data_IF_055320375135
#
_entry.id   IF_055320375135
#
_cell.length_a   1.000
_cell.length_b   1.000
_cell.length_c   1.000
_cell.angle_alpha   90.00
_cell.angle_beta   90.00
_cell.angle_gamma   90.00
#
_symmetry.space_group_name_H-M   'P 1'
#
loop_
_entity.id
_entity.type
_entity.pdbx_description
1 polymer ?
#
# COMPACT_ATOMS: atom_id res chain seq x y z
N UNK A 1 34.66 18.53 68.34
CA UNK A 1 35.12 18.77 66.99
C UNK A 1 33.81 17.83 66.40
N UNK A 2 32.85 17.82 65.53
CA UNK A 2 31.79 17.24 64.57
C UNK A 2 32.53 17.69 63.31
N UNK A 3 32.84 15.73 62.77
CA UNK A 3 33.60 15.87 61.34
C UNK A 3 32.09 15.66 60.59
N UNK A 4 31.53 16.62 59.69
CA UNK A 4 30.12 16.48 58.79
C UNK A 4 30.90 15.71 57.28
N UNK A 5 30.89 14.56 57.21
CA UNK A 5 31.45 13.66 56.11
C UNK A 5 30.08 14.18 54.99
N UNK A 6 30.15 14.86 53.85
CA UNK A 6 29.70 15.22 52.73
C UNK A 6 29.57 14.11 52.58
N UNK A 7 28.44 13.64 51.89
CA UNK A 7 28.18 11.64 50.48
C UNK A 7 27.90 12.81 49.69
N UNK A 8 28.77 12.71 48.20
CA UNK A 8 28.53 13.46 46.77
C UNK A 8 27.60 11.99 46.38
N UNK A 9 27.00 12.14 46.00
CA UNK A 9 25.70 11.55 44.78
C UNK A 9 26.55 11.60 43.72
N UNK A 10 27.12 10.23 43.62
CA UNK A 10 27.39 10.28 41.97
C UNK A 10 25.86 9.84 41.34
N UNK A 11 25.00 10.87 40.15
CA UNK A 11 24.07 10.63 39.64
C UNK A 11 24.36 10.22 38.59
N UNK A 12 24.65 8.28 38.32
CA UNK A 12 24.31 7.57 37.26
C UNK A 12 23.97 8.13 35.90
N UNK A 13 24.21 9.11 35.16
CA UNK A 13 23.93 9.24 34.30
C UNK A 13 23.70 8.05 32.96
N UNK A 14 21.85 7.46 33.38
CA UNK A 14 21.55 6.53 32.28
C UNK A 14 21.57 7.53 30.47
N UNK A 15 22.59 6.63 30.14
CA UNK A 15 22.80 7.26 28.90
C UNK A 15 21.39 6.69 28.09
N UNK A 16 20.40 7.71 28.11
CA UNK A 16 19.24 7.16 26.77
C UNK A 16 19.82 7.22 25.90
N UNK A 17 20.05 5.89 25.04
CA UNK A 17 19.97 5.50 23.26
C UNK A 17 18.94 5.56 23.10
N UNK A 18 19.08 7.16 22.37
CA UNK A 18 17.93 7.32 21.58
C UNK A 18 17.60 6.19 20.42
N UNK A 19 16.67 4.94 20.31
CA UNK A 19 16.92 3.93 19.51
C UNK A 19 15.70 4.88 18.65
N UNK A 20 16.40 5.62 17.60
CA UNK A 20 15.77 6.34 16.46
C UNK A 20 15.68 5.01 16.00
N UNK A 21 14.13 4.56 15.57
CA UNK A 21 13.41 3.59 14.73
C UNK A 21 14.10 3.49 13.53
N UNK A 22 15.14 3.47 12.93
CA UNK A 22 15.64 3.68 11.49
C UNK A 22 14.50 2.87 10.87
N UNK A 23 13.85 4.20 9.84
CA UNK A 23 12.44 3.33 9.40
C UNK A 23 13.01 2.79 8.10
N UNK A 24 12.73 1.10 7.93
CA UNK A 24 13.22 0.31 6.78
C UNK A 24 12.63 1.22 5.22
N UNK A 25 14.11 0.83 4.57
CA UNK A 25 13.93 1.56 3.31
C UNK A 25 12.87 1.50 2.41
N UNK A 26 12.43 1.85 1.65
CA UNK A 26 11.57 1.55 0.25
C UNK A 26 11.75 0.16 -0.76
N UNK A 27 11.23 -0.90 0.16
CA UNK A 27 11.72 -2.27 -0.94
C UNK A 27 11.78 -2.45 -2.16
N UNK A 28 12.73 -2.82 -2.87
CA UNK A 28 12.76 -3.10 -4.51
C UNK A 28 12.18 -4.58 -5.01
N UNK A 29 11.45 -4.95 -3.88
CA UNK A 29 10.53 -6.14 -4.67
C UNK A 29 12.14 -7.48 -4.55
N UNK A 30 12.51 -7.39 -4.07
CA UNK A 30 13.96 -8.78 -4.12
C UNK A 30 13.27 -9.05 -2.78
N UNK A 31 13.70 -10.67 -3.08
CA UNK A 31 13.17 -11.84 -2.67
C UNK A 31 14.31 -12.52 -1.78
N UNK A 32 14.51 -13.20 -0.27
CA UNK A 32 15.61 -13.90 -0.13
C UNK A 32 15.58 -15.46 -0.56
N UNK A 33 16.67 -16.07 -0.40
CA UNK A 33 16.98 -17.53 -0.58
C UNK A 33 17.04 -17.77 0.65
N UNK A 34 16.34 -18.83 0.79
CA UNK A 34 16.07 -20.35 2.18
C UNK A 34 17.71 -20.76 2.16
N UNK A 35 17.78 -20.55 3.59
CA UNK A 35 19.18 -21.30 4.20
C UNK A 35 18.90 -22.59 4.93
N UNK A 36 17.39 -23.47 4.06
CA UNK A 36 17.53 -25.15 4.70
C UNK A 36 15.60 -25.01 4.79
N UNK A 37 15.12 -26.06 5.05
CA UNK A 37 13.89 -26.35 5.78
C UNK A 37 13.89 -26.83 7.27
N UNK A 38 12.88 -26.18 7.50
CA UNK A 38 12.52 -27.25 9.37
C UNK A 38 10.76 -27.23 9.12
N UNK A 39 9.92 -28.19 9.67
CA UNK A 39 9.05 -28.86 9.86
C UNK A 39 8.33 -28.80 11.03
N UNK A 40 7.52 -28.39 11.25
CA UNK A 40 6.81 -28.40 12.77
C UNK A 40 5.30 -29.35 12.65
N UNK A 41 5.56 -29.88 13.68
CA UNK A 41 3.87 -30.94 13.62
C UNK A 41 2.60 -29.91 14.40
N UNK A 42 3.39 -29.01 15.17
CA UNK A 42 2.34 -28.32 15.89
C UNK A 42 3.11 -26.54 15.57
N UNK A 43 2.26 -25.45 15.99
CA UNK A 43 2.97 -24.19 16.06
C UNK A 43 4.15 -24.21 16.77
N UNK A 44 4.89 -22.97 16.25
CA UNK A 44 6.41 -23.17 17.27
C UNK A 44 6.01 -21.65 18.21
N UNK A 45 5.97 -21.68 19.34
CA UNK A 45 5.44 -20.11 19.90
C UNK A 45 7.05 -19.96 20.10
N UNK A 46 6.62 -18.44 19.88
CA UNK A 46 7.63 -17.52 20.56
C UNK A 46 7.48 -17.00 21.90
N UNK A 47 8.27 -16.76 23.06
CA UNK A 47 7.54 -16.21 23.91
C UNK A 47 7.77 -15.01 24.39
N UNK A 48 6.67 -14.33 25.19
CA UNK A 48 6.64 -13.19 25.73
C UNK A 48 8.12 -12.64 25.85
N UNK A 49 8.77 -11.66 25.05
CA UNK A 49 10.35 -11.69 25.03
C UNK A 49 11.31 -11.95 24.85
N UNK A 50 11.23 -13.24 24.44
CA UNK A 50 12.07 -14.15 23.25
C UNK A 50 12.07 -13.62 21.95
N UNK A 51 13.35 -13.69 21.28
CA UNK A 51 13.77 -13.19 20.02
C UNK A 51 14.16 -14.35 18.96
N UNK A 52 12.92 -15.32 18.52
CA UNK A 52 13.23 -15.98 17.45
C UNK A 52 14.15 -15.59 16.00
N UNK A 53 15.50 -16.17 15.73
CA UNK A 53 15.73 -15.61 14.67
C UNK A 53 16.23 -16.85 13.62
N UNK A 54 15.05 -16.80 12.83
CA UNK A 54 14.89 -18.45 11.77
C UNK A 54 16.37 -18.41 10.91
N UNK A 55 17.40 -17.39 10.78
CA UNK A 55 18.29 -17.55 9.84
C UNK A 55 18.24 -17.93 8.70
N UNK A 56 17.02 -17.02 8.13
CA UNK A 56 16.23 -17.22 6.93
C UNK A 56 16.37 -18.60 6.61
N UNK A 57 16.03 -19.19 7.23
CA UNK A 57 15.37 -20.74 6.77
C UNK A 57 13.72 -20.74 6.65
N UNK A 58 13.16 -21.54 5.39
CA UNK A 58 11.89 -22.02 5.03
C UNK A 58 11.53 -22.64 6.51
N UNK A 59 10.40 -22.61 7.08
CA UNK A 59 9.45 -22.68 8.31
C UNK A 59 7.40 -23.24 7.35
N UNK A 60 7.75 -24.28 7.88
CA UNK A 60 6.15 -25.12 7.43
C UNK A 60 5.76 -26.32 8.37
N UNK A 61 4.77 -26.41 8.37
CA UNK A 61 3.38 -27.19 9.06
C UNK A 61 4.03 -28.80 8.34
N UNK A 62 4.39 -30.01 9.18
CA UNK A 62 4.60 -31.37 8.66
C UNK A 62 3.47 -32.07 8.55
N UNK A 63 2.46 -31.54 9.35
CA UNK A 63 0.90 -31.96 8.97
C UNK A 63 -0.75 -31.15 8.66
N UNK A 64 -0.15 -30.18 7.87
CA UNK A 64 -1.14 -28.89 7.50
C UNK A 64 -0.66 -28.53 6.31
N UNK A 65 -2.09 -29.07 5.42
CA UNK A 65 -1.61 -28.20 4.03
C UNK A 65 -2.71 -27.27 4.05
N UNK A 66 -2.92 -26.26 3.04
CA UNK A 66 -3.63 -24.91 2.51
C UNK A 66 -4.64 -26.24 2.14
N UNK A 67 -5.82 -25.97 2.38
CA UNK A 67 -7.10 -26.23 1.90
C UNK A 67 -8.39 -25.57 1.91
N UNK A 68 -7.57 -24.18 1.74
CA UNK A 68 -9.08 -23.28 1.52
C UNK A 68 -9.61 -22.41 2.77
N UNK A 69 -10.69 -21.68 2.88
CA UNK A 69 -11.12 -20.42 3.34
C UNK A 69 -11.62 -21.12 4.82
N UNK A 70 -11.24 -22.15 5.41
CA UNK A 70 -11.98 -22.57 6.97
C UNK A 70 -10.83 -21.74 8.15
N UNK A 71 -11.33 -20.89 8.52
CA UNK A 71 -10.71 -19.43 9.62
C UNK A 71 -9.91 -20.94 10.68
N UNK A 72 -9.27 -20.37 9.98
CA UNK A 72 -7.96 -21.18 11.21
C UNK A 72 -7.75 -20.66 12.70
N UNK A 73 -7.04 -21.45 13.69
CA UNK A 73 -6.57 -20.64 15.15
C UNK A 73 -5.75 -21.23 15.40
N UNK A 74 -5.03 -21.22 16.35
CA UNK A 74 -3.62 -21.52 16.86
C UNK A 74 -3.19 -22.64 16.61
N UNK A 75 -4.23 -24.09 16.79
CA UNK A 75 -2.98 -25.00 16.14
C UNK A 75 -3.00 -25.10 14.91
N UNK A 76 -3.56 -24.21 13.31
CA UNK A 76 -2.80 -24.19 12.21
C UNK A 76 -1.98 -23.61 11.83
N UNK A 77 -1.35 -22.58 12.36
CA UNK A 77 -0.61 -21.64 12.69
C UNK A 77 1.13 -22.14 12.90
N UNK A 78 1.69 -21.25 11.67
CA UNK A 78 3.18 -21.92 11.83
C UNK A 78 3.88 -21.32 12.55
N UNK A 79 3.80 -20.12 13.06
CA UNK A 79 3.89 -19.50 14.35
C UNK A 79 3.58 -18.81 15.15
N UNK A 80 3.24 -19.05 16.75
CA UNK A 80 2.73 -18.33 17.47
C UNK A 80 3.16 -17.40 18.35
N UNK A 81 3.07 -16.06 17.74
CA UNK A 81 4.03 -15.13 18.89
C UNK A 81 3.15 -14.40 19.94
N UNK A 82 3.78 -14.60 21.06
CA UNK A 82 2.82 -14.08 22.38
C UNK A 82 3.56 -12.61 22.18
N UNK A 83 2.69 -11.43 23.00
CA UNK A 83 3.11 -10.45 23.21
C UNK A 83 4.38 -9.57 23.92
N UNK A 84 5.33 -9.12 23.10
CA UNK A 84 6.44 -9.06 23.40
C UNK A 84 7.55 -9.77 22.85
N UNK A 85 7.11 -10.94 22.44
CA UNK A 85 8.01 -12.01 21.24
C UNK A 85 8.43 -11.30 20.50
N UNK A 86 9.65 -11.46 19.57
CA UNK A 86 9.72 -10.73 18.13
C UNK A 86 10.00 -12.25 17.20
N UNK A 87 9.36 -12.28 16.19
CA UNK A 87 9.76 -13.84 15.35
C UNK A 87 11.03 -12.67 13.75
N UNK A 88 12.16 -12.97 13.72
CA UNK A 88 12.79 -12.62 12.57
C UNK A 88 13.59 -13.02 11.72
N UNK A 89 14.20 -12.93 10.61
CA UNK A 89 14.64 -14.12 9.67
C UNK A 89 14.51 -15.02 9.34
N UNK A 90 12.52 -15.21 8.93
CA UNK A 90 12.04 -16.53 8.34
C UNK A 90 11.39 -16.42 7.49
N UNK A 91 11.77 -17.56 6.94
CA UNK A 91 10.82 -17.95 5.29
C UNK A 91 9.32 -18.89 5.57
N UNK A 92 8.48 -18.74 5.43
CA UNK A 92 7.11 -19.10 5.66
C UNK A 92 6.88 -19.62 4.59
N UNK A 93 6.65 -21.33 4.15
CA UNK A 93 6.43 -22.14 3.19
C UNK A 93 5.19 -22.41 3.00
N UNK A 94 4.57 -22.85 1.77
CA UNK A 94 3.59 -23.28 1.28
C UNK A 94 2.45 -24.58 2.10
N UNK A 95 3.14 -25.27 2.99
CA UNK A 95 2.73 -26.04 3.50
C UNK A 95 1.94 -25.65 5.46
N UNK A 96 1.03 -24.91 5.01
CA UNK A 96 0.91 -23.58 6.00
C UNK A 96 -1.00 -23.23 5.73
N UNK A 97 -1.78 -23.25 6.47
CA UNK A 97 -3.42 -22.77 6.88
C UNK A 97 -3.46 -21.01 7.43
N UNK A 98 -2.94 -21.23 8.32
CA UNK A 98 -2.51 -20.20 9.02
C UNK A 98 -0.57 -19.75 9.22
N UNK A 99 -0.57 -18.57 8.63
CA UNK A 99 0.88 -18.34 8.29
C UNK A 99 1.69 -17.92 9.98
N UNK A 100 1.65 -16.66 10.40
CA UNK A 100 1.51 -16.30 11.66
C UNK A 100 1.05 -15.55 12.23
N UNK A 101 0.96 -15.65 13.93
CA UNK A 101 -0.08 -15.28 15.21
C UNK A 101 0.87 -14.15 15.50
N UNK A 102 0.03 -13.10 15.76
CA UNK A 102 0.80 -12.11 17.32
C UNK A 102 -0.34 -11.76 17.99
N UNK A 103 -0.47 -12.72 19.18
CA UNK A 103 -1.29 -12.19 20.26
C UNK A 103 -1.55 -10.85 21.22
N UNK A 104 -2.39 -10.92 21.21
CA UNK A 104 -2.60 -9.41 22.27
C UNK A 104 -2.24 -8.28 22.10
N UNK A 105 -1.50 -7.93 20.84
CA UNK A 105 -1.11 -6.96 19.97
C UNK A 105 0.34 -6.83 20.79
N UNK A 106 1.17 -6.17 19.65
CA UNK A 106 3.03 -6.08 21.27
C UNK A 106 4.04 -6.86 20.36
N UNK A 107 4.16 -7.62 18.87
CA UNK A 107 4.75 -8.44 18.64
C UNK A 107 5.86 -7.59 17.96
N UNK A 108 6.94 -8.01 17.81
CA UNK A 108 7.81 -7.64 16.46
C UNK A 108 7.82 -8.68 15.43
N UNK A 109 7.44 -8.50 14.31
CA UNK A 109 7.85 -8.86 12.72
C UNK A 109 9.11 -8.34 12.02
N UNK A 110 9.73 -9.25 12.14
CA UNK A 110 11.24 -8.36 11.07
C UNK A 110 11.67 -8.75 10.21
N UNK A 111 11.83 -8.55 8.89
CA UNK A 111 12.33 -9.71 7.98
C UNK A 111 11.78 -11.41 7.50
N UNK A 112 10.78 -11.30 7.61
CA UNK A 112 9.87 -12.33 7.47
C UNK A 112 8.69 -12.48 6.33
N UNK A 113 8.88 -13.62 5.63
CA UNK A 113 8.99 -13.71 4.27
C UNK A 113 7.79 -14.97 4.21
N UNK A 114 6.84 -14.87 3.22
CA UNK A 114 5.70 -15.96 3.16
C UNK A 114 5.75 -16.01 1.59
N UNK A 115 5.98 -17.31 1.09
CA UNK A 115 6.24 -18.02 -0.49
C UNK A 115 4.97 -18.09 -0.82
N UNK A 116 3.95 -18.26 -0.26
CA UNK A 116 2.62 -18.63 -0.68
C UNK A 116 2.01 -18.40 0.45
N UNK A 117 0.44 -17.87 0.45
CA UNK A 117 -0.20 -17.31 1.27
C UNK A 117 -1.72 -18.00 0.89
N UNK A 118 -2.28 -18.88 2.01
CA UNK A 118 -3.36 -19.66 2.14
C UNK A 118 -4.41 -19.26 2.06
N UNK A 119 -4.56 -18.70 3.81
CA UNK A 119 -5.71 -17.75 4.17
C UNK A 119 -4.97 -16.38 4.46
N UNK A 120 -4.01 -16.80 5.47
CA UNK A 120 -3.57 -15.18 5.91
C UNK A 120 -1.90 -15.60 6.08
N UNK A 121 -1.03 -14.06 5.69
CA UNK A 121 0.68 -14.36 6.10
C UNK A 121 0.60 -14.15 7.82
N UNK A 122 0.06 -12.54 8.21
CA UNK A 122 0.02 -12.25 9.74
C UNK A 122 -1.21 -11.46 9.62
N UNK A 123 -1.56 -12.25 11.28
CA UNK A 123 -2.83 -12.18 12.00
C UNK A 123 -2.73 -11.71 13.36
N UNK A 124 -3.45 -10.51 13.62
CA UNK A 124 -3.02 -9.50 14.31
C UNK A 124 -4.42 -9.44 15.43
N UNK A 125 -4.39 -9.79 16.57
CA UNK A 125 -5.33 -10.42 18.02
C UNK A 125 -5.34 -10.11 18.92
N UNK A 126 -6.31 -9.75 19.58
CA UNK A 126 -6.53 -9.05 21.19
C UNK A 126 -6.10 -7.87 20.95
N UNK A 127 -5.21 -7.47 22.40
CA UNK A 127 -4.51 -6.39 23.21
C UNK A 127 -5.12 -5.13 23.72
N UNK A 128 -4.93 -4.13 23.50
CA UNK A 128 -5.19 -2.60 24.17
C UNK A 128 -5.07 -1.33 23.30
N UNK A 129 -5.88 -0.47 23.40
CA UNK A 129 -5.25 0.76 22.54
C UNK A 129 -4.20 1.37 22.68
N UNK A 130 -2.88 1.10 23.78
CA UNK A 130 -1.86 1.36 23.59
C UNK A 130 -0.69 0.21 22.64
N UNK A 131 -1.16 -1.10 22.63
CA UNK A 131 -0.45 -2.30 22.12
C UNK A 131 -0.14 -2.09 20.65
N UNK A 132 1.14 -1.93 20.19
CA UNK A 132 1.97 -1.53 19.00
C UNK A 132 2.37 -3.21 18.61
N UNK A 133 2.15 -3.51 17.81
CA UNK A 133 2.55 -4.40 16.41
C UNK A 133 3.65 -3.84 15.50
N UNK A 134 4.89 -4.45 15.24
CA UNK A 134 5.75 -4.68 14.27
C UNK A 134 6.00 -5.02 13.17
N UNK A 135 6.05 -4.36 11.75
CA UNK A 135 6.10 -5.09 10.80
C UNK A 135 7.21 -4.70 10.09
N UNK A 136 8.40 -5.13 9.76
CA UNK A 136 9.57 -4.21 9.42
C UNK A 136 10.06 -5.26 8.38
N UNK A 137 10.18 -4.96 6.62
CA UNK A 137 10.86 -5.00 6.31
C UNK A 137 10.67 -6.57 5.86
N UNK A 138 9.14 -7.24 6.16
CA UNK A 138 8.90 -8.25 5.61
C UNK A 138 8.25 -8.51 4.65
N UNK A 139 7.70 -9.30 3.83
CA UNK A 139 7.06 -9.68 2.55
C UNK A 139 6.52 -10.74 1.97
N UNK A 140 5.45 -10.69 1.13
CA UNK A 140 4.61 -11.85 0.95
C UNK A 140 3.99 -11.57 0.02
N UNK A 141 3.53 -12.69 -0.97
CA UNK A 141 3.27 -12.71 -2.37
C UNK A 141 2.01 -14.15 -2.34
N UNK A 142 1.63 -14.29 -3.95
CA UNK A 142 0.50 -15.55 -3.93
C UNK A 142 -0.26 -15.72 -3.07
N UNK A 143 -1.30 -14.50 -1.97
CA UNK A 143 -2.43 -14.48 -1.42
C UNK A 143 -3.44 -14.28 -2.04
N UNK A 144 -4.53 -14.97 -2.11
CA UNK A 144 -5.60 -15.21 -2.38
C UNK A 144 -6.64 -14.21 -1.38
N UNK A 145 -6.49 -14.82 -0.09
CA UNK A 145 -6.89 -13.96 1.10
C UNK A 145 -5.85 -12.90 2.07
N UNK A 146 -4.92 -13.16 2.24
CA UNK A 146 -4.01 -11.81 3.05
C UNK A 146 -2.55 -11.91 3.15
N UNK A 147 -2.32 -10.72 2.71
CA UNK A 147 -0.87 -10.49 3.72
C UNK A 147 -1.50 -9.97 5.22
N UNK A 148 -2.12 -9.34 5.63
CA UNK A 148 -2.11 -8.76 7.17
C UNK A 148 -4.01 -8.94 7.31
N UNK A 149 -3.92 -9.82 8.16
CA UNK A 149 -5.64 -10.33 8.56
C UNK A 149 -6.60 -8.99 8.82
N UNK A 150 -7.52 -8.26 8.79
CA UNK A 150 -8.72 -9.49 8.51
C UNK A 150 -9.16 -9.22 7.58
N UNK A 151 -9.29 -10.73 7.23
CA UNK A 151 -10.08 -10.83 5.67
C UNK A 151 -10.24 -10.25 4.17
N UNK A 152 -9.68 -10.93 3.82
CA UNK A 152 -10.22 -10.93 1.71
C UNK A 152 -8.88 -9.91 0.85
N UNK A 153 -8.47 -10.35 0.11
CA UNK A 153 -6.94 -9.91 -0.91
C UNK A 153 -7.18 -9.33 -2.04
N UNK A 154 -8.19 -8.17 -2.34
CA UNK A 154 -7.80 -7.31 -2.62
C UNK A 154 -6.61 -6.41 -1.89
N UNK A 155 -6.52 -6.92 -1.00
CA UNK A 155 -5.75 -5.57 -0.20
C UNK A 155 -4.74 -6.27 1.01
N UNK A 156 -3.92 -5.20 1.30
CA UNK A 156 -2.38 -5.35 2.27
C UNK A 156 -2.78 -5.00 3.25
N UNK A 157 -3.92 -4.47 4.28
CA UNK A 157 -4.59 -4.43 5.20
C UNK A 157 -5.67 -4.37 5.40
N UNK A 158 -6.36 -5.13 6.80
CA UNK A 158 -8.05 -4.38 6.84
C UNK A 158 -8.47 -4.39 8.40
N UNK A 159 -8.88 -3.44 9.17
CA UNK A 159 -9.38 -3.56 10.61
C UNK A 159 -10.93 -4.53 10.32
N UNK A 160 -10.89 -5.46 11.14
CA UNK A 160 -11.78 -6.52 11.35
C UNK A 160 -13.31 -5.85 11.18
N UNK A 161 -14.01 -6.59 9.97
CA UNK A 161 -15.55 -5.45 9.77
C UNK A 161 -16.53 -6.41 10.41
N UNK A 162 -16.58 -7.45 10.90
CA UNK A 162 -17.88 -8.70 11.30
C UNK A 162 -17.65 -8.95 13.01
N UNK A 163 -16.15 -8.74 13.03
CA UNK A 163 -15.84 -9.10 14.67
C UNK A 163 -16.52 -9.24 15.79
N UNK A 164 -16.88 -10.44 16.47
CA UNK A 164 -18.01 -10.17 17.83
C UNK A 164 -17.33 -9.06 18.56
N UNK A 165 -15.97 -8.60 19.08
CA UNK A 165 -15.96 -7.79 19.63
C UNK A 165 -15.34 -6.50 19.22
N UNK A 166 -15.38 -5.08 18.65
CA UNK A 166 -15.11 -4.42 17.95
C UNK A 166 -14.41 -3.64 18.45
N UNK A 167 -12.79 -2.77 17.82
CA UNK A 167 -12.61 -1.57 18.57
C UNK A 167 -11.60 -0.39 17.41
N UNK A 168 -11.57 0.47 17.88
CA UNK A 168 -10.99 1.14 17.07
C UNK A 168 -9.61 1.14 16.92
N UNK A 169 -9.05 0.71 15.78
CA UNK A 169 -7.73 0.28 14.86
C UNK A 169 -7.25 1.34 14.30
N UNK A 170 -5.99 1.17 14.73
CA UNK A 170 -4.93 2.33 13.73
C UNK A 170 -3.65 1.51 12.86
N UNK A 171 -3.71 2.18 11.95
CA UNK A 171 -2.71 1.41 10.94
C UNK A 171 -1.60 2.58 10.89
N UNK A 172 -0.19 2.44 10.45
CA UNK A 172 0.77 3.35 9.79
C UNK A 172 1.22 2.27 8.59
N UNK A 173 1.43 2.64 7.83
CA UNK A 173 2.41 2.60 6.47
C UNK A 173 2.95 3.17 6.00
N UNK A 174 4.52 2.91 5.83
CA UNK A 174 5.42 3.90 6.07
C UNK A 174 6.61 2.55 5.11
N UNK A 175 6.77 2.97 3.64
CA UNK A 175 7.81 2.69 2.47
C UNK A 175 7.39 1.20 2.47
N UNK A 176 6.01 1.41 2.38
CA UNK A 176 5.52 -0.26 1.01
C UNK A 176 5.57 0.03 0.00
N UNK A 177 5.97 -1.19 -0.55
CA UNK A 177 6.03 -1.56 -2.12
C UNK A 177 5.04 -2.93 -2.46
N UNK A 178 3.45 -2.19 -2.62
CA UNK A 178 2.54 -3.31 -3.56
C UNK A 178 3.14 -3.64 -4.77
N UNK A 179 2.20 -4.77 -5.24
CA UNK A 179 2.46 -4.54 -6.74
C UNK A 179 1.21 -5.69 -6.88
N UNK A 180 0.67 -5.22 -8.09
CA UNK A 180 -0.71 -5.83 -8.62
C UNK A 180 -1.99 -6.05 -7.13
N UNK A 181 -2.08 -4.87 -6.25
CA UNK A 181 -3.48 -4.65 -5.69
C UNK A 181 -4.73 -4.95 -6.10
N UNK A 182 -5.54 -5.90 -6.35
CA UNK A 182 -6.77 -6.24 -6.81
C UNK A 182 -7.79 -4.64 -6.88
N UNK A 183 -8.32 -4.70 -5.42
CA UNK A 183 -9.28 -3.62 -4.75
C UNK A 183 -9.33 -2.69 -4.50
N UNK A 184 -8.09 -2.71 -2.94
CA UNK A 184 -7.54 -1.81 -2.39
C UNK A 184 -6.64 -1.87 -1.46
N UNK A 185 -5.99 -1.12 -1.32
CA UNK A 185 -4.77 -1.44 0.14
C UNK A 185 -4.67 -1.55 0.94
N UNK A 186 -5.58 -1.00 1.75
CA UNK A 186 -6.33 -0.78 3.16
C UNK A 186 -7.71 -0.22 3.53
N UNK A 187 -8.69 -1.60 4.10
CA UNK A 187 -9.99 -1.41 4.87
C UNK A 187 -10.04 -0.56 5.89
N UNK A 188 -10.70 0.60 6.51
CA UNK A 188 -10.59 0.36 7.60
C UNK A 188 -12.36 0.66 8.24
N UNK A 189 -12.75 0.48 9.27
CA UNK A 189 -14.07 0.88 9.41
C UNK A 189 -14.14 2.09 10.33
N UNK A 190 -14.99 2.89 9.42
CA UNK A 190 -15.35 4.89 9.78
C UNK A 190 -16.29 4.34 11.30
N UNK A 191 -17.43 3.58 11.25
CA UNK A 191 -17.75 3.82 12.41
C UNK A 191 -17.50 3.66 13.79
N UNK A 192 -15.92 2.55 13.86
CA UNK A 192 -15.24 2.75 14.63
C UNK A 192 -14.28 3.57 15.46
N UNK A 193 -14.11 4.72 14.15
CA UNK A 193 -13.10 5.73 14.18
C UNK A 193 -11.58 5.01 13.59
N UNK A 194 -11.85 4.44 13.53
CA UNK A 194 -10.70 3.56 12.81
C UNK A 194 -9.49 4.44 11.92
N UNK A 195 -8.18 4.47 11.95
CA UNK A 195 -7.51 5.33 11.09
C UNK A 195 -6.02 4.92 10.58
N UNK A 196 -6.37 5.04 8.94
CA UNK A 196 -4.89 4.89 8.41
C UNK A 196 -4.34 5.70 7.72
N UNK A 197 -3.12 5.90 8.38
CA UNK A 197 -1.57 6.85 7.66
C UNK A 197 -1.04 6.14 6.59
N UNK A 198 -0.60 6.65 5.87
CA UNK A 198 0.37 6.43 4.54
C UNK A 198 1.72 7.33 4.59
N UNK A 199 2.17 6.61 4.12
CA UNK A 199 3.82 7.67 3.58
C UNK A 199 4.89 6.99 3.21
N UNK A 200 5.14 7.31 1.52
CA UNK A 200 6.04 6.84 0.75
C UNK A 200 5.85 5.60 0.27
N UNK A 201 4.30 5.33 -0.36
CA UNK A 201 3.94 3.98 -0.55
C UNK A 201 4.03 3.67 -2.45
N UNK A 202 4.61 3.20 -2.55
CA UNK A 202 5.02 2.18 -3.97
C UNK A 202 4.23 1.96 -4.73
N UNK A 203 3.25 1.77 -5.66
CA UNK A 203 2.25 0.37 -6.02
C UNK A 203 2.49 0.38 -7.93
N UNK A 204 2.85 -0.81 -7.61
CA UNK A 204 2.58 -0.78 -9.42
C UNK A 204 2.00 -1.79 -9.48
N UNK A 205 1.10 -1.78 -10.65
CA UNK A 205 -0.32 -2.15 -11.02
C UNK A 205 -0.66 -1.62 -12.03
N UNK A 206 -1.21 -2.33 -13.36
CA UNK A 206 -2.29 -2.37 -14.05
C UNK A 206 -3.62 -1.72 -14.02
N UNK A 207 -3.56 -2.01 -12.84
CA UNK A 207 -5.21 -1.27 -12.87
C UNK A 207 -4.72 -0.14 -11.32
N UNK A 208 -5.43 0.89 -11.48
CA UNK A 208 -5.96 1.96 -10.37
C UNK A 208 -6.96 0.91 -9.41
N UNK A 209 -5.63 0.56 -8.15
CA UNK A 209 -6.64 0.05 -6.67
C UNK A 209 -7.29 1.46 -6.00
N UNK A 210 -7.96 1.58 -5.24
CA UNK A 210 -8.36 1.75 -4.16
C UNK A 210 -6.72 2.07 -2.86
N UNK A 211 -6.55 3.32 -2.13
CA UNK A 211 -5.69 2.93 -1.12
C UNK A 211 -6.64 3.11 -0.26
N UNK A 212 -6.61 3.59 0.21
CA UNK A 212 -8.03 3.27 1.45
C UNK A 212 -9.17 3.61 1.05
N UNK A 213 -10.06 2.14 1.28
CA UNK A 213 -11.45 2.26 1.42
C UNK A 213 -11.48 2.03 2.62
N UNK A 214 -13.11 3.13 3.11
CA UNK A 214 -13.91 2.80 4.32
C UNK A 214 -14.95 2.46 4.62
N UNK A 215 -15.41 1.33 5.80
CA UNK A 215 -16.29 1.06 5.75
C UNK A 215 -17.53 1.05 6.90
N UNK A 216 -18.67 0.69 6.67
CA UNK A 216 -19.83 -0.02 8.11
C UNK A 216 -19.60 -1.46 8.64
N UNK A 217 -18.68 -1.37 9.57
CA UNK A 217 -18.20 -2.51 10.29
C UNK A 217 -19.37 -2.86 11.27
N UNK A 218 -20.15 -4.29 11.81
CA UNK A 218 -20.88 -4.54 12.59
C UNK A 218 -20.11 -5.63 13.77
N UNK A 219 -20.86 -6.56 14.07
CA UNK A 219 -20.58 -7.78 14.98
C UNK A 219 -20.95 -9.10 14.04
N UNK A 220 -21.21 -9.28 13.00
CA UNK A 220 -21.78 -10.10 12.42
C UNK A 220 -22.35 -9.45 10.92
N UNK A 221 -22.07 -10.67 10.15
CA UNK A 221 -22.55 -9.92 8.26
C UNK A 221 -20.93 -9.16 7.95
N UNK A 222 -21.66 -9.07 6.18
CA UNK A 222 -20.52 -8.40 5.74
C UNK A 222 -20.50 -7.10 5.28
N UNK A 223 -18.99 -6.33 5.70
CA UNK A 223 -18.98 -5.14 6.37
C UNK A 223 -19.56 -4.08 4.67
N UNK A 224 -20.41 -3.00 4.99
CA UNK A 224 -20.25 -2.38 3.97
C UNK A 224 -19.66 -0.89 3.79
N UNK A 225 -19.77 -1.50 2.56
CA UNK A 225 -18.56 -0.42 2.02
C UNK A 225 -19.51 1.22 1.72
N UNK A 226 -18.63 2.26 2.44
CA UNK A 226 -18.90 3.55 2.47
C UNK A 226 -18.35 4.61 1.47
N UNK A 227 -17.23 4.23 0.70
CA UNK A 227 -16.50 5.08 0.25
C UNK A 227 -14.75 4.61 -0.03
N UNK A 228 -14.22 5.07 -0.93
CA UNK A 228 -12.85 5.61 -0.60
C UNK A 228 -11.75 6.87 -0.82
N UNK A 229 -10.86 6.88 -0.83
CA UNK A 229 -9.68 8.06 -0.84
C UNK A 229 -9.56 8.48 0.40
N UNK A 230 -9.02 10.07 0.11
CA UNK A 230 -8.69 10.70 1.10
C UNK A 230 -9.85 10.95 2.09
N UNK A 231 -9.68 10.84 3.21
CA UNK A 231 -10.80 11.59 4.33
C UNK A 231 -10.44 11.31 5.80
N UNK A 232 -9.89 12.80 6.30
CA UNK A 232 -9.32 12.87 7.54
C UNK A 232 -10.42 12.75 8.86
N UNK A 233 -10.35 11.72 9.81
CA UNK A 233 -9.09 11.18 9.95
C UNK A 233 -8.92 9.69 9.96
N UNK A 234 -9.98 9.42 8.99
CA UNK A 234 -10.37 7.48 8.99
C UNK A 234 -8.73 7.66 7.53
N UNK A 235 -8.66 7.99 7.08
CA UNK A 235 -7.30 7.79 5.56
C UNK A 235 -6.72 8.90 5.33
N UNK A 236 -5.99 8.92 5.82
CA UNK A 236 -4.61 10.14 6.09
C UNK A 236 -3.73 9.90 5.10
N UNK A 237 -3.14 10.64 4.35
CA UNK A 237 -2.01 10.46 3.20
C UNK A 237 -2.25 11.84 2.11
N UNK A 238 -1.48 12.70 1.60
CA UNK A 238 -1.45 13.29 0.70
C UNK A 238 -1.37 12.74 -0.65
N UNK A 239 -1.34 13.54 -1.64
CA UNK A 239 -1.15 12.33 -3.37
C UNK A 239 0.52 12.58 -3.20
N UNK A 240 1.46 13.22 -2.73
CA UNK A 240 2.57 12.86 -2.90
C UNK A 240 3.24 11.67 -1.93
N UNK A 241 2.70 11.20 -0.77
CA UNK A 241 2.45 9.73 -0.14
C UNK A 241 2.92 8.13 -1.21
N UNK A 242 2.28 8.69 -2.54
CA UNK A 242 1.59 7.94 -3.26
C UNK A 242 2.41 7.71 -4.85
N UNK A 243 3.05 6.44 -4.48
CA UNK A 243 3.99 6.14 -6.36
C UNK A 243 3.42 5.48 -6.71
N UNK A 244 2.78 5.53 -7.92
CA UNK A 244 2.73 4.30 -9.07
C UNK A 244 3.39 4.71 -10.03
N UNK A 245 3.72 3.27 -10.04
CA UNK A 245 4.63 3.13 -11.57
C UNK A 245 3.89 1.91 -12.27
N UNK A 246 3.90 2.00 -13.85
CA UNK A 246 3.05 1.12 -14.98
C UNK A 246 1.87 1.38 -15.35
N UNK A 247 1.30 2.48 -15.37
CA UNK A 247 -0.21 2.33 -16.09
C UNK A 247 0.24 2.03 -17.93
N UNK A 248 0.17 0.75 -18.04
CA UNK A 248 0.60 0.47 -19.20
C UNK A 248 -0.73 0.18 -19.88
N UNK A 249 -1.53 0.98 -20.80
CA UNK A 249 -2.59 1.37 -21.45
C UNK A 249 -2.50 0.14 -22.26
N UNK A 250 -2.42 -0.95 -22.44
CA UNK A 250 -2.34 -1.92 -23.64
C UNK A 250 -3.48 -1.84 -24.82
N UNK A 251 -3.71 -0.86 -24.98
CA UNK A 251 -4.19 -0.82 -26.21
C UNK A 251 -3.26 -0.82 -27.30
N UNK A 252 -2.95 -1.91 -27.86
CA UNK A 252 -1.89 -2.31 -29.11
C UNK A 252 -2.72 -2.05 -30.47
N UNK A 253 -2.46 -0.57 -30.65
CA UNK A 253 -2.05 -0.41 -32.24
C UNK A 253 -1.58 0.95 -32.42
N UNK A 254 -0.19 0.88 -32.92
CA UNK A 254 0.82 2.07 -33.34
C UNK A 254 -0.12 2.01 -34.81
N UNK A 255 -1.30 2.45 -34.76
CA UNK A 255 -2.06 2.85 -36.29
C UNK A 255 -1.75 4.17 -36.49
N UNK A 256 -0.71 3.81 -37.83
CA UNK A 256 0.28 5.47 -38.20
C UNK A 256 -1.19 6.44 -37.73
N UNK A 257 -0.41 7.52 -37.84
CA UNK A 257 -0.91 8.86 -38.10
C UNK A 257 -2.55 8.94 -38.84
N UNK A 258 -3.65 8.82 -38.11
CA UNK A 258 -5.11 9.00 -38.41
C UNK A 258 -5.73 9.54 -37.25
N UNK A 259 -6.45 10.49 -37.30
CA UNK A 259 -6.34 11.55 -36.26
C UNK A 259 -7.86 10.81 -35.63
N UNK A 260 -7.89 10.18 -34.46
CA UNK A 260 -8.50 9.73 -33.22
C UNK A 260 -10.21 10.33 -33.54
N UNK A 261 -11.11 9.73 -32.27
CA UNK A 261 -12.21 10.18 -32.19
C UNK A 261 -11.71 10.11 -30.50
N UNK A 262 -13.19 10.41 -29.66
CA UNK A 262 -13.09 10.43 -28.49
C UNK A 262 -12.90 9.12 -27.83
N UNK A 263 -12.92 7.94 -28.74
CA UNK A 263 -12.95 6.46 -28.57
C UNK A 263 -11.52 6.26 -28.53
N UNK A 264 -10.82 6.76 -28.44
CA UNK A 264 -8.97 6.60 -28.72
C UNK A 264 -8.96 7.03 -27.60
N UNK A 265 -8.96 8.30 -26.91
CA UNK A 265 -8.19 8.84 -25.73
C UNK A 265 -7.93 7.69 -24.59
N UNK A 266 -6.64 8.01 -23.93
CA UNK A 266 -6.35 7.18 -22.68
C UNK A 266 -7.58 7.69 -21.29
N UNK A 267 -7.25 9.37 -21.63
CA UNK A 267 -8.14 9.97 -20.58
C UNK A 267 -9.25 11.08 -21.12
N UNK A 268 -10.46 11.50 -20.72
CA UNK A 268 -11.21 12.17 -21.47
C UNK A 268 -11.48 13.07 -20.17
N UNK A 269 -11.53 14.19 -20.32
CA UNK A 269 -11.15 14.96 -18.67
C UNK A 269 -12.22 16.61 -19.70
N UNK A 270 -13.60 16.30 -18.49
CA UNK A 270 -14.55 16.92 -18.45
C UNK A 270 -14.75 18.19 -18.54
N UNK A 271 -15.79 19.33 -18.08
CA UNK A 271 -15.55 20.39 -18.17
C UNK A 271 -15.84 20.52 -16.76
N UNK A 272 -15.04 21.35 -15.90
CA UNK A 272 -14.17 21.83 -14.50
C UNK A 272 -13.22 21.04 -14.01
N UNK A 273 -13.00 20.16 -14.94
CA UNK A 273 -12.39 18.79 -14.39
C UNK A 273 -11.17 18.75 -14.08
N UNK A 274 -9.94 18.38 -13.31
CA UNK A 274 -8.41 18.22 -13.16
C UNK A 274 -8.06 16.90 -12.94
N UNK A 275 -7.22 16.64 -14.23
CA UNK A 275 -6.08 15.34 -14.35
C UNK A 275 -4.86 15.82 -13.29
N UNK A 276 -4.21 14.99 -12.60
CA UNK A 276 -3.35 15.61 -12.18
C UNK A 276 -1.95 14.49 -11.33
N UNK A 277 -1.01 14.59 -11.30
CA UNK A 277 0.11 13.53 -11.05
C UNK A 277 0.33 12.42 -11.72
N UNK A 278 -0.10 12.27 -13.03
CA UNK A 278 -0.31 10.79 -14.15
C UNK A 278 0.75 10.50 -14.74
N UNK A 279 1.02 9.61 -14.69
CA UNK A 279 2.71 9.43 -15.72
C UNK A 279 1.93 8.29 -17.17
N UNK A 280 2.21 9.29 -18.42
CA UNK A 280 1.56 8.70 -19.45
C UNK A 280 2.53 8.26 -20.22
N UNK A 281 2.29 6.39 -20.26
CA UNK A 281 3.38 5.35 -20.42
C UNK A 281 3.70 5.20 -22.39
N UNK A 282 4.10 4.46 -22.75
CA UNK A 282 4.24 4.54 -24.46
C UNK A 282 3.50 3.82 -25.12
N UNK A 283 3.12 4.08 -26.58
CA UNK A 283 2.53 3.52 -27.28
C UNK A 283 0.86 3.46 -27.35
N UNK A 284 0.58 4.82 -27.11
CA UNK A 284 -0.60 4.75 -26.92
C UNK A 284 -1.09 6.06 -28.09
N UNK A 285 -2.58 5.77 -28.74
CA UNK A 285 -2.63 6.50 -29.76
C UNK A 285 -3.21 7.54 -30.03
N UNK A 286 -4.06 8.50 -28.88
CA UNK A 286 -4.40 9.79 -28.42
C UNK A 286 -4.47 9.65 -27.22
N UNK A 287 -3.33 10.65 -26.45
CA UNK A 287 -3.38 10.35 -24.65
C UNK A 287 -4.72 11.21 -23.87
N UNK A 288 -4.58 12.24 -23.89
CA UNK A 288 -5.62 13.04 -23.18
C UNK A 288 -6.52 13.82 -23.79
N UNK A 289 -7.82 13.64 -23.61
CA UNK A 289 -8.92 14.96 -24.45
C UNK A 289 -9.79 15.65 -23.52
N UNK A 290 -8.88 17.04 -23.22
CA UNK A 290 -9.98 18.12 -22.57
C UNK A 290 -11.34 18.73 -23.30
N UNK A 291 -12.17 18.74 -22.62
CA UNK A 291 -13.83 18.88 -23.22
C UNK A 291 -14.12 20.28 -23.01
N UNK A 292 -15.26 20.67 -24.28
CA UNK A 292 -15.54 22.12 -23.73
C UNK A 292 -14.35 23.04 -23.47
N UNK A 293 -13.26 22.83 -23.81
CA UNK A 293 -12.00 23.96 -23.40
C UNK A 293 -11.96 24.20 -21.68
N UNK A 294 -12.34 23.59 -20.95
CA UNK A 294 -12.23 23.91 -19.37
C UNK A 294 -11.93 22.53 -18.35
N UNK A 295 -10.59 22.38 -18.68
CA UNK A 295 -10.20 22.02 -17.97
C UNK A 295 -8.80 22.13 -16.91
N UNK A 296 -8.20 21.53 -16.13
CA UNK A 296 -7.14 21.83 -15.64
C UNK A 296 -6.14 20.53 -15.86
N UNK A 297 -4.91 20.31 -16.22
CA UNK A 297 -4.30 19.32 -16.44
C UNK A 297 -2.87 19.81 -15.92
N UNK A 298 -2.41 19.05 -14.49
CA UNK A 298 -1.23 19.23 -13.21
C UNK A 298 -0.12 18.18 -13.33
N UNK A 299 0.96 18.89 -13.49
CA UNK A 299 1.73 18.31 -12.80
C UNK A 299 1.65 16.33 -13.47
N UNK A 300 1.11 16.45 -15.04
CA UNK A 300 1.39 15.33 -15.86
C UNK A 300 2.82 15.06 -16.50
N UNK A 301 2.63 13.83 -16.98
CA UNK A 301 4.09 13.72 -17.56
C UNK A 301 3.84 12.16 -18.96
N UNK A 302 4.38 12.46 -19.88
CA UNK A 302 4.60 11.57 -21.10
C UNK A 302 5.89 11.15 -21.50
N UNK A 303 6.02 9.53 -21.44
CA UNK A 303 7.87 9.10 -21.60
C UNK A 303 7.46 9.28 -23.05
N UNK A 304 6.75 9.26 -23.79
CA UNK A 304 6.49 8.97 -25.18
C UNK A 304 5.48 9.30 -26.13
N UNK A 305 5.06 10.33 -27.04
CA UNK A 305 4.10 11.04 -27.41
C UNK A 305 4.08 10.41 -28.97
N UNK A 306 2.96 9.92 -29.25
CA UNK A 306 2.89 9.14 -30.30
C UNK A 306 2.39 10.30 -31.42
N UNK A 307 1.35 10.98 -31.04
CA UNK A 307 0.65 12.01 -32.08
C UNK A 307 0.37 13.28 -31.71
N UNK A 308 -0.80 13.45 -30.46
CA UNK A 308 -0.43 14.38 -29.54
C UNK A 308 -0.91 14.29 -28.25
N UNK A 309 -0.33 14.58 -27.05
CA UNK A 309 0.07 14.21 -25.39
C UNK A 309 -1.54 15.11 -24.97
N UNK A 310 -2.05 15.77 -25.53
CA UNK A 310 -3.30 16.86 -25.29
C UNK A 310 -3.80 17.28 -26.16
N UNK A 311 -5.13 17.16 -26.45
CA UNK A 311 -6.22 17.73 -27.11
C UNK A 311 -7.30 18.33 -26.88
N UNK A 312 -7.11 19.56 -26.79
CA UNK A 312 -7.58 20.56 -26.45
C UNK A 312 -9.04 21.01 -27.31
N UNK A 313 -10.25 20.40 -26.85
CA UNK A 313 -11.43 20.58 -27.92
C UNK A 313 -12.72 20.98 -27.62
N UNK A 314 -13.96 21.96 -28.45
CA UNK A 314 -14.31 22.62 -28.03
C UNK A 314 -14.69 24.36 -27.49
N UNK A 315 -15.32 24.01 -26.52
CA UNK A 315 -15.83 25.72 -25.92
C UNK A 315 -16.13 26.94 -26.22
N UNK A 316 -15.73 28.20 -25.34
CA UNK A 316 -16.40 29.02 -25.84
C UNK A 316 -15.15 30.30 -25.98
N UNK A 317 -14.93 31.71 -26.44
CA UNK A 317 -14.22 32.61 -25.79
C UNK A 317 -13.63 33.02 -24.77
N UNK A 318 -14.17 32.42 -23.65
CA UNK A 318 -14.46 32.61 -22.43
C UNK A 318 -13.64 31.52 -21.49
N UNK A 319 -13.66 30.14 -22.15
CA UNK A 319 -13.52 29.11 -21.20
C UNK A 319 -11.68 29.01 -21.51
N UNK A 320 -10.84 28.65 -20.36
CA UNK A 320 -9.61 27.97 -20.41
C UNK A 320 -9.48 27.23 -19.71
N UNK A 321 -8.27 26.40 -20.85
CA UNK A 321 -7.59 25.35 -20.35
C UNK A 321 -6.37 25.40 -19.59
N UNK A 322 -5.89 24.60 -18.60
CA UNK A 322 -4.44 25.57 -17.78
C UNK A 322 -3.68 23.95 -17.75
N UNK A 323 -2.64 24.13 -18.07
CA UNK A 323 -1.53 22.89 -17.88
C UNK A 323 -0.43 24.21 -17.27
N UNK A 324 -0.05 22.92 -15.83
CA UNK A 324 0.11 23.57 -14.89
C UNK A 324 1.83 22.53 -14.57
N UNK A 325 3.00 22.93 -14.59
CA UNK A 325 4.37 21.81 -14.56
C UNK A 325 3.91 20.43 -15.57
N UNK A 326 4.62 19.61 -14.67
CA UNK A 326 4.35 18.46 -15.42
C UNK A 326 5.60 18.47 -16.96
N UNK A 327 5.69 17.38 -17.80
CA UNK A 327 6.26 17.36 -18.93
C UNK A 327 5.87 16.27 -20.07
N UNK A 328 6.61 16.35 -20.98
CA UNK A 328 6.52 15.48 -22.21
C UNK A 328 7.91 14.90 -23.08
N UNK A 329 7.95 13.92 -24.20
CA UNK A 329 9.39 13.01 -24.60
C UNK A 329 8.72 12.89 -25.66
N UNK A 330 9.63 12.84 -26.82
CA UNK A 330 9.91 12.03 -27.94
C UNK A 330 8.48 12.55 -29.13
N UNK A 331 7.88 13.51 -28.66
CA UNK A 331 6.75 13.94 -29.81
C UNK A 331 7.37 13.73 -30.94
N UNK A 332 7.00 13.48 -31.95
CA UNK A 332 7.23 13.54 -33.64
C UNK A 332 6.72 14.72 -34.06
N UNK A 333 5.63 14.88 -33.54
CA UNK A 333 4.86 16.56 -34.07
C UNK A 333 4.65 17.54 -33.14
N UNK A 334 3.43 17.50 -32.36
CA UNK A 334 3.17 18.06 -31.43
C UNK A 334 2.60 17.10 -29.98
N UNK A 335 2.82 18.31 -28.78
CA UNK A 335 2.69 17.96 -27.55
C UNK A 335 1.27 18.06 -27.30
N UNK A 336 0.83 19.76 -27.82
CA UNK A 336 -0.31 19.91 -26.79
C UNK A 336 -1.09 20.88 -28.02
N UNK A 337 -2.72 20.43 -28.92
CA UNK A 337 -3.08 20.72 -29.62
C UNK A 337 -4.30 21.51 -29.15
N UNK A 338 -4.42 22.31 -29.81
CA UNK A 338 -5.59 23.38 -29.51
C UNK A 338 -6.23 23.42 -30.76
N UNK A 339 -7.74 22.93 -30.63
CA UNK A 339 -8.78 22.03 -31.46
C UNK A 339 -10.45 22.69 -30.64
N UNK A 340 -9.68 24.20 -29.90
CA UNK A 340 -10.95 24.59 -29.38
C UNK A 340 -11.49 25.93 -29.33
N UNK A 341 -12.26 27.20 -29.00
CA UNK A 341 -12.19 28.61 -28.60
C UNK A 341 -11.81 28.83 -27.42
N UNK A 342 -11.43 29.41 -26.75
CA UNK A 342 -11.23 29.73 -25.14
C UNK A 342 -9.51 30.37 -25.18
N UNK A 343 -9.28 30.03 -24.37
CA UNK A 343 -7.18 30.27 -23.89
C UNK A 343 -6.43 29.08 -23.32
N UNK A 344 -5.64 28.83 -23.79
CA UNK A 344 -4.79 28.08 -23.17
C UNK A 344 -3.66 28.70 -21.94
N UNK A 345 -3.98 28.48 -21.03
CA UNK A 345 -2.72 29.07 -19.91
C UNK A 345 -1.14 27.58 -20.13
N UNK A 346 -0.56 27.62 -20.21
CA UNK A 346 0.71 26.67 -19.78
C UNK A 346 1.73 27.54 -18.62
N UNK A 347 2.04 26.88 -17.54
CA UNK A 347 2.54 27.10 -16.94
C UNK A 347 3.72 25.93 -16.18
N UNK A 348 5.24 25.98 -15.83
CA UNK A 348 5.95 25.31 -15.80
C UNK A 348 6.42 24.17 -16.82
N UNK A 349 5.77 23.65 -17.41
CA UNK A 349 6.27 22.79 -18.73
C UNK A 349 7.09 22.36 -19.18
N UNK A 350 7.69 21.20 -19.13
CA UNK A 350 8.52 20.65 -19.45
C UNK A 350 8.66 19.92 -21.34
N UNK A 351 9.34 20.14 -22.05
CA UNK A 351 9.41 19.73 -23.09
C UNK A 351 10.75 19.39 -23.56
#
# INVERSE_FOLDING_TARGET
MVQIASFALLAAAASLLDLTSAVAPLPTGTWPTSQGNVKYSSPYVVKKGEVFDGKMKTYERSNVACTGDTEGGKDTAVFWVETGGTLKNVIIGKNQAEGVHCEDHGCTIENVWWDDVCEDALSIKGGSASSVSKIIGDGARSADDKIIQHNDFGKLYRSCGSCKTQYQRKVTLTNVYAVNPEVTLVGVNKNYNDQAKFSNIKIKSSKTPNVCTYFQGGTSGEPKELGSGILSPTCQYAASDIHSSEHIHSKESRAGQAEGGKDTADFLVEPGATLKNVIIGKKQAEEIHCESHDCTIQNVWWDDVCEDALSIKGGSASNVAKVIGGGARNAEDKIIQHNGAGTVSIEGFNA
#
